data_IF_434485699488
#
_entry.id   IF_434485699488
#
_cell.length_a   1.000
_cell.length_b   1.000
_cell.length_c   1.000
_cell.angle_alpha   90.00
_cell.angle_beta   90.00
_cell.angle_gamma   90.00
#
_symmetry.space_group_name_H-M   'P 1'
#
loop_
_entity.id
_entity.type
_entity.pdbx_description
1 polymer ?
#
# COMPACT_ATOMS: atom_id res chain seq x y z
N UNK A 1 -12.97 19.19 11.80
CA UNK A 1 -12.32 18.54 12.12
C UNK A 1 -10.60 19.09 12.95
N UNK A 2 -10.73 19.15 13.99
CA UNK A 2 -9.78 19.08 15.07
C UNK A 2 -8.37 18.86 14.08
N UNK A 3 -7.43 20.39 14.02
CA UNK A 3 -6.49 19.69 12.10
C UNK A 3 -4.92 19.90 13.56
N UNK A 4 -4.92 20.15 14.86
CA UNK A 4 -3.80 19.23 15.45
C UNK A 4 -3.58 17.75 15.69
N UNK A 5 -4.82 17.22 16.14
CA UNK A 5 -5.34 15.94 15.99
C UNK A 5 -4.57 15.28 14.79
N UNK A 6 -5.57 15.80 13.55
CA UNK A 6 -4.91 14.91 12.41
C UNK A 6 -3.84 15.28 11.71
N UNK A 7 -2.80 16.09 12.98
CA UNK A 7 -1.66 16.04 12.24
C UNK A 7 -0.91 15.21 12.90
N UNK A 8 -1.17 14.78 14.15
CA UNK A 8 -1.11 14.28 15.00
C UNK A 8 -0.35 12.57 14.37
N UNK A 9 -2.40 12.26 14.39
CA UNK A 9 -2.55 11.29 13.86
C UNK A 9 -1.83 10.82 12.35
N UNK A 10 -1.40 11.86 11.33
CA UNK A 10 -0.96 11.80 10.11
C UNK A 10 0.68 11.43 10.64
N UNK A 11 1.25 12.26 11.50
CA UNK A 11 2.87 11.53 11.93
C UNK A 11 2.91 10.38 12.38
N UNK A 12 1.84 9.97 13.61
CA UNK A 12 1.82 8.56 14.48
C UNK A 12 1.70 7.56 12.76
N UNK A 13 0.75 7.45 12.51
CA UNK A 13 0.64 6.50 10.88
C UNK A 13 2.14 5.96 10.53
N UNK A 14 2.16 7.60 9.63
CA UNK A 14 4.16 7.37 9.29
C UNK A 14 4.81 6.60 10.05
N UNK A 15 5.25 6.61 11.14
CA UNK A 15 6.24 6.03 12.29
C UNK A 15 5.54 4.62 11.95
N UNK A 16 4.35 4.24 12.59
CA UNK A 16 4.23 3.00 12.81
C UNK A 16 4.35 2.32 11.53
N UNK A 17 3.84 2.49 10.33
CA UNK A 17 4.68 2.00 9.07
C UNK A 17 5.98 1.74 8.92
N UNK A 18 6.46 2.92 9.50
CA UNK A 18 8.19 2.94 9.18
C UNK A 18 9.02 1.93 10.38
N UNK A 19 7.89 1.62 11.28
CA UNK A 19 8.40 0.70 12.57
C UNK A 19 8.02 -0.61 12.08
N UNK A 20 6.90 -1.17 11.13
CA UNK A 20 6.30 -2.31 10.82
C UNK A 20 7.07 -2.91 9.75
N UNK A 21 7.93 -2.13 8.83
CA UNK A 21 8.05 -2.32 7.61
C UNK A 21 9.16 -3.37 7.23
N UNK A 22 9.82 -4.20 7.99
CA UNK A 22 10.53 -5.30 7.92
C UNK A 22 9.79 -6.60 8.23
N UNK A 23 8.65 -6.31 9.51
CA UNK A 23 8.12 -7.89 9.50
C UNK A 23 6.84 -7.92 8.61
N UNK A 24 6.38 -6.70 8.55
CA UNK A 24 5.51 -6.88 6.92
C UNK A 24 5.84 -7.34 5.94
N UNK A 25 7.34 -7.09 5.41
CA UNK A 25 8.21 -7.22 3.99
C UNK A 25 8.28 -8.70 4.49
N UNK A 26 8.99 -9.11 5.85
CA UNK A 26 9.12 -10.57 5.63
C UNK A 26 7.67 -11.92 5.91
N UNK A 27 7.07 -11.35 6.52
CA UNK A 27 5.44 -12.28 6.23
C UNK A 27 4.12 -12.31 4.92
N UNK A 28 4.77 -11.10 3.68
CA UNK A 28 4.34 -11.26 2.99
C UNK A 28 4.90 -11.83 1.90
N UNK A 29 4.50 -12.93 1.03
CA UNK A 29 5.46 -13.57 0.14
C UNK A 29 4.95 -13.87 -1.41
N UNK A 30 3.92 -13.21 -1.49
CA UNK A 30 2.61 -12.74 -2.60
C UNK A 30 1.58 -12.19 -2.44
N UNK A 31 1.10 -11.61 -3.69
CA UNK A 31 0.54 -10.73 -4.64
C UNK A 31 -1.08 -11.11 -3.74
N UNK A 32 -1.65 -10.36 -3.23
CA UNK A 32 -3.17 -10.83 -3.45
C UNK A 32 -4.10 -11.21 -4.56
N UNK A 33 -4.94 -11.98 -4.19
CA UNK A 33 -5.63 -12.03 -5.51
C UNK A 33 -6.69 -11.72 -5.98
N UNK A 34 -7.11 -10.72 -5.34
CA UNK A 34 -7.93 -9.76 -5.43
C UNK A 34 -7.05 -8.65 -6.00
N UNK A 35 -5.74 -8.36 -6.18
CA UNK A 35 -5.71 -7.66 -7.19
C UNK A 35 -5.68 -8.10 -8.45
N UNK A 36 -5.58 -9.45 -8.70
CA UNK A 36 -5.41 -10.29 -9.86
C UNK A 36 -7.19 -9.51 -10.68
N UNK A 37 -8.03 -10.14 -9.62
CA UNK A 37 -9.17 -10.09 -10.24
C UNK A 37 -9.12 -8.20 -10.71
N UNK A 38 -9.09 -7.47 -9.68
CA UNK A 38 -9.34 -6.02 -10.24
C UNK A 38 -8.29 -5.52 -11.18
N UNK A 39 -7.73 -5.81 -11.37
CA UNK A 39 -6.67 -6.18 -12.72
C UNK A 39 -7.28 -6.24 -13.90
N UNK A 40 -7.81 -7.77 -13.86
CA UNK A 40 -8.60 -8.17 -15.29
C UNK A 40 -9.38 -7.76 -15.62
N UNK A 41 -10.29 -7.17 -14.42
CA UNK A 41 -11.55 -6.37 -15.18
C UNK A 41 -11.96 -4.98 -14.79
N UNK A 42 -10.76 -4.64 -14.85
CA UNK A 42 -10.68 -2.91 -14.95
C UNK A 42 -9.56 -2.20 -15.86
N UNK A 43 -8.37 -3.00 -15.80
CA UNK A 43 -7.23 -2.51 -16.01
C UNK A 43 -6.93 -2.75 -17.88
N UNK A 44 -6.73 -2.16 -18.64
CA UNK A 44 -6.61 -2.54 -20.06
C UNK A 44 -5.09 -2.29 -20.08
N UNK A 45 -4.38 -2.86 -21.98
CA UNK A 45 -2.92 -2.63 -21.98
C UNK A 45 -2.75 -1.35 -22.39
N UNK A 46 -1.67 -0.73 -21.89
CA UNK A 46 -1.75 0.95 -22.29
C UNK A 46 -2.28 1.52 -20.78
N UNK A 47 -3.18 1.28 -20.01
CA UNK A 47 -3.15 2.10 -18.84
C UNK A 47 -1.83 2.46 -18.15
N UNK A 48 -2.19 3.97 -17.90
CA UNK A 48 -1.41 4.17 -16.45
C UNK A 48 -1.75 3.66 -14.96
N UNK A 49 -1.62 3.06 -14.47
CA UNK A 49 -1.99 2.51 -12.91
C UNK A 49 -1.24 3.15 -11.96
N UNK A 50 -1.80 4.06 -10.78
CA UNK A 50 -1.03 4.17 -9.70
C UNK A 50 -0.96 3.39 -8.55
N UNK A 51 -0.11 3.16 -8.50
CA UNK A 51 -0.19 2.25 -7.03
C UNK A 51 0.45 2.73 -5.50
N UNK A 52 -0.86 3.26 -5.19
CA UNK A 52 -0.61 4.15 -3.90
C UNK A 52 -0.59 3.88 -2.68
N UNK A 53 0.18 3.60 -2.09
CA UNK A 53 0.75 3.01 -0.84
C UNK A 53 1.08 1.24 -0.76
N UNK A 54 2.00 1.63 -2.02
CA UNK A 54 2.47 -0.28 -2.61
C UNK A 54 3.12 -0.63 -1.37
N UNK A 55 3.53 -0.41 -0.39
CA UNK A 55 4.05 -1.14 1.07
C UNK A 55 5.36 -1.44 0.83
N UNK A 56 6.07 -2.81 0.37
CA UNK A 56 7.50 -3.01 -0.31
C UNK A 56 7.55 -3.73 -1.70
N UNK A 57 6.28 -2.92 -2.23
CA UNK A 57 6.25 -2.71 -3.86
C UNK A 57 5.83 -4.53 -4.53
N UNK A 58 5.37 -5.21 -3.55
CA UNK A 58 5.44 -6.20 -4.58
C UNK A 58 3.89 -6.77 -5.94
N UNK A 59 3.16 -5.69 -5.83
CA UNK A 59 2.04 -5.89 -7.05
C UNK A 59 3.34 -5.47 -8.59
N UNK A 60 4.54 -5.17 -8.49
CA UNK A 60 4.93 -5.09 -9.77
C UNK A 60 6.54 -5.40 -9.48
N UNK A 61 6.64 -6.10 -8.44
CA UNK A 61 8.44 -7.03 -8.30
C UNK A 61 8.43 -8.25 -7.58
#
# INVERSE_FOLDING_TARGET
MDQDYAKYLLKKTQKDYDFLADEFSASRAFSWSEMENLAEKYVKRGDRVLDAGCGNGRLFG
#
